data_IF_414814664811
#
_entry.id   IF_414814664811
#
_cell.length_a   1.000
_cell.length_b   1.000
_cell.length_c   1.000
_cell.angle_alpha   90.00
_cell.angle_beta   90.00
_cell.angle_gamma   90.00
#
_symmetry.space_group_name_H-M   'P 1'
#
loop_
_entity.id
_entity.type
_entity.pdbx_description
1 polymer ?
#
# COMPACT_ATOMS: atom_id res chain seq x y z
N UNK A 1 15.17 -39.34 34.18
CA UNK A 1 14.80 -38.68 33.06
C UNK A 1 13.35 -37.97 33.36
N UNK A 2 12.96 -37.64 33.49
CA UNK A 2 11.56 -36.44 33.10
C UNK A 2 12.10 -35.44 32.95
N UNK A 3 13.05 -34.50 32.47
CA UNK A 3 13.40 -33.32 32.01
C UNK A 3 13.78 -33.55 30.57
N UNK A 4 13.61 -34.26 29.94
CA UNK A 4 13.77 -34.15 28.82
C UNK A 4 12.09 -34.05 27.95
N UNK A 5 11.23 -34.75 28.58
CA UNK A 5 9.93 -34.42 27.95
C UNK A 5 9.25 -33.18 27.89
N UNK A 6 9.62 -32.30 28.92
CA UNK A 6 9.48 -30.93 28.79
C UNK A 6 9.86 -30.34 28.09
N UNK A 7 11.25 -30.43 27.64
CA UNK A 7 11.93 -29.48 26.62
C UNK A 7 10.97 -30.27 25.22
N UNK A 8 10.73 -31.89 24.75
CA UNK A 8 10.04 -31.77 23.73
C UNK A 8 8.99 -31.48 23.45
N UNK A 9 8.25 -31.69 24.50
CA UNK A 9 6.74 -30.79 24.68
C UNK A 9 6.53 -29.22 24.27
N UNK A 10 7.50 -28.28 24.97
CA UNK A 10 7.74 -26.90 24.93
C UNK A 10 7.85 -27.01 23.13
N UNK A 11 8.62 -27.23 22.02
CA UNK A 11 9.39 -27.17 20.85
C UNK A 11 8.41 -27.83 19.95
N UNK A 12 7.72 -28.91 20.33
CA UNK A 12 6.53 -29.34 19.43
C UNK A 12 4.97 -28.34 19.59
N UNK A 13 5.06 -27.42 21.28
CA UNK A 13 4.20 -26.76 20.84
C UNK A 13 4.53 -25.03 20.10
N UNK A 14 6.06 -25.06 20.05
CA UNK A 14 6.23 -23.96 19.36
C UNK A 14 6.28 -23.61 17.77
N UNK A 15 6.39 -25.28 17.26
CA UNK A 15 6.32 -25.96 15.86
C UNK A 15 4.95 -25.16 15.62
N UNK A 16 4.13 -25.96 16.48
CA UNK A 16 2.56 -25.99 15.88
C UNK A 16 1.72 -24.61 15.82
N UNK A 17 2.77 -23.95 16.55
CA UNK A 17 2.15 -22.27 16.89
C UNK A 17 2.47 -21.88 15.91
N UNK A 18 3.78 -21.95 15.31
CA UNK A 18 4.20 -21.76 13.92
C UNK A 18 3.47 -21.82 12.52
N UNK A 19 3.41 -23.20 12.76
CA UNK A 19 2.64 -24.00 11.75
C UNK A 19 1.08 -23.29 11.39
N UNK A 20 -0.01 -22.78 12.65
CA UNK A 20 -0.85 -22.42 12.20
C UNK A 20 -0.95 -20.22 12.36
N UNK A 21 0.28 -19.89 12.07
CA UNK A 21 0.49 -18.57 11.18
C UNK A 21 0.94 -19.15 9.66
N UNK A 22 -0.42 -19.64 9.07
CA UNK A 22 -0.35 -20.06 7.90
C UNK A 22 0.35 -18.50 6.78
N UNK A 23 1.39 -18.97 5.91
CA UNK A 23 1.85 -17.25 5.40
C UNK A 23 0.36 -17.19 4.44
N UNK A 24 -0.41 -15.96 5.32
CA UNK A 24 -1.50 -15.28 4.39
C UNK A 24 -0.58 -14.25 4.01
N UNK A 25 -0.98 -14.73 2.21
CA UNK A 25 -0.74 -13.05 0.94
C UNK A 25 -1.31 -12.16 1.45
N UNK A 26 -0.19 -11.63 1.76
CA UNK A 26 -0.50 -9.39 1.77
C UNK A 26 -1.05 -9.19 0.01
N UNK A 27 -2.35 -8.92 0.03
CA UNK A 27 -2.96 -8.67 -1.28
C UNK A 27 -2.44 -7.11 -1.43
N UNK A 28 -1.49 -7.08 -2.65
CA UNK A 28 -1.32 -5.49 -2.39
C UNK A 28 -2.29 -4.76 -2.93
N UNK A 29 -3.49 -5.45 -3.72
CA UNK A 29 -4.73 -4.66 -3.75
C UNK A 29 -5.94 -5.61 -3.47
N UNK A 30 -7.18 -4.53 -3.28
CA UNK A 30 -8.29 -4.93 -3.22
C UNK A 30 -9.72 -5.85 -4.50
N UNK A 31 -9.93 -6.40 -4.71
CA UNK A 31 -10.59 -6.60 -6.11
C UNK A 31 -11.88 -6.81 -5.20
N UNK A 32 -12.78 -6.23 -5.78
CA UNK A 32 -13.70 -6.31 -5.73
C UNK A 32 -15.15 -5.53 -6.53
N UNK A 33 -16.39 -6.56 -7.46
CA UNK A 33 -17.31 -6.03 -7.95
C UNK A 33 -18.16 -5.38 -7.28
N UNK A 34 -18.59 -3.69 -7.80
CA UNK A 34 -19.28 -2.66 -7.50
C UNK A 34 -20.08 -2.48 -8.44
N UNK A 35 -21.80 -2.86 -8.78
CA UNK A 35 -22.89 -3.02 -9.50
C UNK A 35 -21.93 -3.65 -11.05
N UNK A 36 -21.94 -2.72 -12.45
CA UNK A 36 -21.38 -2.69 -13.27
C UNK A 36 -20.14 -3.09 -13.72
N UNK A 37 -19.19 -2.73 -12.21
CA UNK A 37 -18.14 -2.37 -12.45
C UNK A 37 -17.24 -3.37 -11.54
N UNK A 38 -15.31 -3.55 -12.04
CA UNK A 38 -14.95 -4.07 -10.95
C UNK A 38 -14.03 -3.12 -10.56
N UNK A 39 -13.73 -3.22 -9.26
CA UNK A 39 -12.84 -2.19 -8.80
C UNK A 39 -11.23 -2.75 -8.74
N UNK A 40 -10.47 -2.99 -8.56
CA UNK A 40 -9.22 -2.93 -7.92
C UNK A 40 -8.31 -1.68 -7.30
N UNK A 41 -8.38 -1.84 -5.49
CA UNK A 41 -8.00 -0.92 -4.78
C UNK A 41 -6.94 -0.91 -4.03
N UNK A 42 -5.76 0.04 -4.23
CA UNK A 42 -4.67 -0.54 -3.33
C UNK A 42 -3.92 0.94 -2.77
N UNK A 43 -2.49 0.69 -3.05
CA UNK A 43 -1.43 2.41 -3.22
C UNK A 43 -0.95 2.14 -4.07
N UNK A 44 -0.54 3.56 -4.35
CA UNK A 44 0.10 3.98 -5.93
C UNK A 44 1.22 2.81 -6.17
N UNK A 45 2.05 2.95 -4.58
CA UNK A 45 3.42 2.21 -4.83
C UNK A 45 3.19 1.88 -3.31
N UNK A 46 3.76 0.40 -3.23
CA UNK A 46 3.90 -0.78 -2.40
C UNK A 46 5.25 -1.48 -1.64
N UNK A 47 6.10 -1.39 -0.86
CA UNK A 47 4.69 -1.08 0.45
C UNK A 47 4.45 0.10 0.74
N UNK A 48 3.20 0.76 1.28
CA UNK A 48 2.93 1.93 1.21
C UNK A 48 4.12 1.93 2.93
N UNK A 49 4.96 3.59 2.72
CA UNK A 49 5.77 4.40 3.37
C UNK A 49 4.96 5.52 4.02
N UNK A 50 5.29 5.25 5.55
CA UNK A 50 4.62 6.54 5.85
C UNK A 50 5.88 7.82 5.90
N UNK A 51 5.44 9.22 5.53
CA UNK A 51 6.10 10.29 4.86
C UNK A 51 7.01 9.85 3.32
N UNK A 52 6.62 9.35 3.15
CA UNK A 52 6.96 9.09 1.40
C UNK A 52 5.48 9.26 0.69
N UNK A 53 5.91 10.35 -0.58
CA UNK A 53 5.02 10.25 -1.86
C UNK A 53 3.61 8.88 -1.79
N UNK A 54 3.09 9.37 -1.90
CA UNK A 54 2.21 7.97 -2.36
C UNK A 54 0.48 8.44 -2.93
N UNK A 55 -0.35 7.42 -2.65
CA UNK A 55 -2.12 8.10 -2.66
C UNK A 55 -2.95 6.78 -2.89
N UNK A 56 -4.12 6.95 -3.74
CA UNK A 56 -5.01 6.33 -3.50
C UNK A 56 -4.65 5.51 -4.92
N UNK A 57 -4.62 4.14 -5.40
CA UNK A 57 -4.83 3.82 -6.53
C UNK A 57 -6.11 2.73 -6.98
N UNK A 58 -6.47 3.72 -8.03
CA UNK A 58 -8.07 2.63 -8.36
C UNK A 58 -7.78 2.45 -9.85
N UNK A 59 -8.18 0.86 -10.22
CA UNK A 59 -8.18 0.33 -11.43
C UNK A 59 -10.04 0.25 -11.25
N UNK A 60 -10.69 0.57 -12.50
CA UNK A 60 -12.02 0.37 -13.07
C UNK A 60 -12.17 -0.69 -14.51
N UNK A 61 -12.83 -1.19 -14.32
CA UNK A 61 -12.90 -2.13 -15.34
C UNK A 61 -14.43 -2.45 -15.66
N UNK A 62 -15.45 -2.68 -16.68
CA UNK A 62 -16.79 -2.79 -16.56
C UNK A 62 -16.79 -4.83 -17.29
N UNK A 63 -17.84 -4.64 -15.90
CA UNK A 63 -18.38 -5.91 -16.16
C UNK A 63 -19.69 -6.32 -16.93
N UNK A 64 -20.07 -6.19 -17.71
CA UNK A 64 -20.99 -5.72 -18.97
C UNK A 64 -20.15 -6.30 -20.12
N UNK A 65 -20.23 -7.71 -20.29
CA UNK A 65 -19.92 -7.99 -21.86
C UNK A 65 -20.83 -7.36 -22.95
N UNK A 66 -19.50 -6.33 -23.90
CA UNK A 66 -19.78 -6.10 -25.00
C UNK A 66 -20.22 -6.88 -25.99
N UNK A 67 -21.63 -7.10 -26.08
CA UNK A 67 -22.04 -8.27 -27.27
C UNK A 67 -20.56 -8.19 -28.32
N UNK A 68 -20.33 -9.36 -28.72
CA UNK A 68 -19.54 -9.43 -29.89
C UNK A 68 -19.47 -8.39 -31.02
N UNK A 69 -19.23 -7.62 -31.19
CA UNK A 69 -19.30 -6.61 -32.79
C UNK A 69 -18.58 -7.28 -33.52
N UNK A 70 -19.02 -7.92 -34.59
CA UNK A 70 -18.83 -8.68 -35.37
C UNK A 70 -17.63 -8.61 -36.30
N UNK A 71 -16.57 -8.88 -35.65
CA UNK A 71 -15.34 -8.82 -36.16
C UNK A 71 -14.83 -10.09 -37.74
N UNK A 72 -15.87 -10.25 -38.22
CA UNK A 72 -15.30 -10.33 -39.81
C UNK A 72 -14.58 -9.07 -40.62
N UNK A 73 -13.99 -8.65 -39.84
CA UNK A 73 -12.87 -7.87 -40.39
C UNK A 73 -11.43 -8.50 -39.65
N UNK A 74 -10.96 -9.42 -40.98
CA UNK A 74 -9.43 -9.64 -41.21
C UNK A 74 -8.58 -8.94 -40.38
N UNK A 75 -7.86 -9.54 -39.56
CA UNK A 75 -6.64 -9.84 -38.92
C UNK A 75 -5.57 -8.55 -39.59
N UNK A 76 -5.72 -7.15 -39.31
CA UNK A 76 -4.35 -6.49 -39.87
C UNK A 76 -3.76 -6.42 -38.44
N UNK A 77 -2.74 -6.51 -38.21
CA UNK A 77 -1.19 -6.68 -37.76
C UNK A 77 -1.70 -5.08 -37.37
N UNK A 78 -1.83 -4.44 -35.75
CA UNK A 78 -1.19 -3.48 -35.55
C UNK A 78 0.23 -3.22 -35.84
N UNK A 79 0.34 -2.74 -37.56
CA UNK A 79 1.60 -1.97 -37.14
C UNK A 79 1.17 -1.03 -36.44
N UNK A 80 2.62 -0.42 -35.30
CA UNK A 80 2.52 0.70 -34.73
C UNK A 80 2.35 2.04 -35.37
N UNK A 81 2.11 3.11 -35.24
CA UNK A 81 2.30 4.49 -36.40
C UNK A 81 4.29 4.85 -36.33
N UNK A 82 4.67 3.93 -35.96
CA UNK A 82 6.25 4.07 -36.02
C UNK A 82 7.06 2.79 -36.36
N UNK A 83 6.16 1.71 -36.91
CA UNK A 83 6.97 0.65 -37.47
C UNK A 83 8.02 -0.14 -36.61
N UNK A 84 7.90 0.12 -35.23
CA UNK A 84 8.53 -0.44 -34.17
C UNK A 84 8.16 -1.59 -33.12
N UNK A 85 9.09 -2.87 -32.91
CA UNK A 85 8.08 -4.04 -32.33
C UNK A 85 8.67 -3.62 -31.05
N UNK A 86 6.87 -3.23 -30.03
CA UNK A 86 7.78 -3.51 -28.36
C UNK A 86 7.99 -4.56 -27.79
N UNK A 87 9.08 -4.85 -27.46
CA UNK A 87 9.65 -5.71 -26.73
C UNK A 87 9.52 -5.41 -25.01
N UNK A 88 9.14 -4.38 -24.79
CA UNK A 88 9.69 -3.93 -23.31
C UNK A 88 7.70 -4.44 -22.74
N UNK A 89 6.75 -3.70 -23.45
CA UNK A 89 5.47 -3.59 -22.92
C UNK A 89 4.95 -5.30 -22.26
N UNK A 90 4.13 -5.26 -21.31
CA UNK A 90 3.81 -6.66 -21.18
C UNK A 90 2.80 -6.73 -22.14
N UNK A 91 2.98 -7.82 -22.44
CA UNK A 91 2.00 -8.68 -24.01
C UNK A 91 1.98 -8.02 -25.42
N UNK A 92 3.35 -7.00 -25.37
CA UNK A 92 3.36 -6.17 -26.66
C UNK A 92 3.51 -7.01 -28.23
N UNK A 93 4.06 -8.19 -27.87
CA UNK A 93 3.93 -9.57 -29.24
C UNK A 93 2.89 -10.25 -28.79
N UNK A 94 2.92 -10.47 -27.82
CA UNK A 94 1.61 -12.01 -27.19
C UNK A 94 1.15 -11.91 -26.25
N UNK A 95 -0.26 -12.34 -25.60
CA UNK A 95 -0.75 -12.51 -24.96
C UNK A 95 -1.85 -13.58 -24.65
N UNK A 96 -1.76 -14.65 -24.03
CA UNK A 96 -2.73 -15.88 -23.95
C UNK A 96 -3.08 -16.19 -22.62
N UNK A 97 -4.05 -16.18 -22.26
CA UNK A 97 -4.83 -17.04 -21.07
C UNK A 97 -4.68 -19.04 -21.30
N UNK A 98 -3.99 -19.31 -20.65
CA UNK A 98 -4.11 -20.82 -20.41
C UNK A 98 -4.94 -21.89 -19.68
N UNK A 99 -6.03 -22.63 -20.05
CA UNK A 99 -6.48 -23.31 -18.86
C UNK A 99 -5.24 -24.22 -18.34
N UNK A 100 -6.00 -25.07 -17.38
CA UNK A 100 -4.81 -25.91 -16.52
C UNK A 100 -3.30 -26.89 -17.42
N UNK A 101 -4.42 -27.32 -18.66
CA UNK A 101 -3.48 -28.01 -19.59
C UNK A 101 -3.72 -27.73 -20.88
N UNK A 102 -3.61 -26.06 -20.71
CA UNK A 102 -4.08 -25.20 -21.77
C UNK A 102 -2.73 -25.29 -22.64
N UNK A 103 -2.58 -24.70 -24.36
CA UNK A 103 -1.64 -24.46 -25.38
C UNK A 103 -2.44 -23.60 -25.81
N UNK A 104 -0.80 -22.68 -25.81
CA UNK A 104 -0.78 -21.46 -27.11
C UNK A 104 0.50 -21.82 -27.36
N UNK A 105 0.11 -20.97 -29.34
CA UNK A 105 0.76 -20.92 -30.29
C UNK A 105 1.20 -19.92 -31.03
N UNK A 106 2.57 -19.27 -31.22
CA UNK A 106 2.84 -18.23 -31.98
C UNK A 106 3.85 -17.86 -33.10
N UNK A 107 3.77 -17.87 -34.04
CA UNK A 107 4.65 -17.56 -35.10
C UNK A 107 5.69 -16.54 -35.47
N UNK A 108 6.80 -16.62 -35.19
CA UNK A 108 7.42 -15.29 -35.35
C UNK A 108 7.90 -15.36 -36.82
N UNK A 109 7.54 -14.40 -37.88
CA UNK A 109 8.01 -14.38 -39.18
C UNK A 109 9.73 -13.10 -38.78
N UNK A 110 9.41 -12.83 -40.42
CA UNK A 110 11.05 -12.41 -40.23
C UNK A 110 10.79 -10.53 -39.87
N UNK A 111 9.67 -10.35 -39.22
CA UNK A 111 10.06 -8.89 -38.81
C UNK A 111 10.60 -8.92 -37.25
N UNK A 112 10.80 -9.83 -36.45
CA UNK A 112 11.64 -10.40 -35.52
C UNK A 112 12.99 -10.99 -35.46
N UNK A 113 13.72 -10.29 -36.64
CA UNK A 113 14.83 -10.96 -37.27
C UNK A 113 15.61 -10.08 -36.23
N UNK A 114 17.01 -10.70 -35.37
CA UNK A 114 17.75 -9.94 -34.78
C UNK A 114 17.45 -9.99 -33.55
N UNK A 115 15.86 -9.77 -33.34
CA UNK A 115 15.75 -9.32 -31.76
C UNK A 115 15.30 -10.64 -30.80
N UNK A 116 15.43 -9.90 -29.28
CA UNK A 116 15.60 -10.92 -28.32
C UNK A 116 14.11 -10.74 -27.50
N UNK A 117 12.81 -11.58 -27.90
CA UNK A 117 11.96 -11.61 -27.27
C UNK A 117 11.61 -11.77 -25.95
N UNK A 118 11.71 -11.26 -25.07
CA UNK A 118 11.48 -11.46 -23.19
C UNK A 118 9.85 -12.09 -23.39
N UNK A 119 9.64 -12.96 -22.31
CA UNK A 119 8.12 -12.97 -22.26
C UNK A 119 8.21 -13.97 -20.45
N UNK A 120 7.01 -14.17 -19.85
CA UNK A 120 6.71 -14.35 -18.32
C UNK A 120 5.35 -14.58 -18.40
N UNK A 121 5.33 -15.24 -17.38
CA UNK A 121 4.26 -15.92 -16.57
C UNK A 121 3.63 -15.69 -15.61
N UNK A 122 2.14 -15.57 -15.45
CA UNK A 122 1.25 -15.16 -13.88
C UNK A 122 0.81 -16.11 -13.57
N UNK A 123 0.98 -16.85 -12.16
CA UNK A 123 1.47 -16.38 -11.51
C UNK A 123 2.83 -16.48 -10.88
N UNK A 124 3.68 -17.48 -12.05
CA UNK A 124 4.53 -18.07 -11.79
C UNK A 124 6.05 -17.09 -11.40
N UNK A 125 5.71 -15.82 -11.64
CA UNK A 125 6.72 -14.25 -12.02
C UNK A 125 8.11 -14.38 -12.10
N UNK A 126 7.92 -15.18 -12.93
CA UNK A 126 9.75 -16.08 -14.04
C UNK A 126 9.77 -15.08 -15.01
N UNK A 127 10.82 -14.85 -15.95
CA UNK A 127 11.44 -14.38 -16.94
C UNK A 127 12.05 -15.14 -18.19
N UNK A 128 11.41 -15.68 -19.00
CA UNK A 128 12.13 -16.61 -20.19
C UNK A 128 12.50 -15.67 -21.45
N UNK A 129 13.03 -16.23 -22.62
CA UNK A 129 13.98 -15.32 -23.40
C UNK A 129 14.07 -16.19 -24.78
N UNK A 130 13.32 -15.30 -26.06
CA UNK A 130 13.06 -16.16 -27.34
C UNK A 130 14.31 -15.18 -28.33
N UNK A 131 15.65 -15.95 -28.78
CA UNK A 131 16.45 -15.10 -30.00
C UNK A 131 16.30 -15.48 -30.94
N UNK A 132 15.92 -14.76 -32.26
CA UNK A 132 15.61 -15.06 -33.67
C UNK A 132 16.26 -14.85 -34.20
N UNK A 133 17.41 -15.05 -34.76
CA UNK A 133 18.49 -14.96 -36.02
C UNK A 133 18.59 -16.09 -36.95
N UNK A 134 19.21 -15.77 -37.93
CA UNK A 134 19.41 -16.47 -39.21
C UNK A 134 20.01 -17.54 -39.03
N UNK A 135 21.45 -17.28 -37.81
CA UNK A 135 22.31 -18.10 -38.09
C UNK A 135 22.45 -19.36 -36.43
N UNK A 136 20.70 -19.17 -35.87
CA UNK A 136 20.39 -19.91 -35.24
C UNK A 136 19.65 -21.54 -36.20
N UNK A 137 19.38 -22.59 -35.17
CA UNK A 137 18.95 -24.24 -35.77
C UNK A 137 17.58 -23.75 -36.28
N UNK A 138 17.48 -24.65 -37.61
CA UNK A 138 16.49 -24.59 -38.24
C UNK A 138 15.32 -25.26 -37.65
N UNK A 139 14.16 -25.24 -37.21
CA UNK A 139 13.06 -25.92 -36.47
C UNK A 139 12.09 -25.25 -36.80
N UNK A 140 10.53 -26.09 -37.08
CA UNK A 140 9.12 -25.47 -37.85
C UNK A 140 9.16 -25.20 -36.27
N UNK A 141 8.88 -26.10 -34.76
CA UNK A 141 8.24 -25.89 -33.89
C UNK A 141 9.16 -26.33 -32.39
N UNK A 142 8.95 -24.98 -31.95
CA UNK A 142 9.57 -25.29 -30.09
C UNK A 142 8.83 -25.47 -29.22
N UNK A 143 8.76 -26.33 -28.26
CA UNK A 143 7.30 -26.49 -27.15
C UNK A 143 8.20 -25.89 -26.32
N UNK A 144 7.41 -24.85 -25.51
CA UNK A 144 8.16 -24.04 -23.91
C UNK A 144 7.07 -24.77 -22.82
N UNK A 145 7.10 -25.99 -22.29
CA UNK A 145 6.31 -25.73 -20.90
C UNK A 145 6.44 -25.19 -19.74
N UNK A 146 5.25 -24.86 -19.34
CA UNK A 146 4.95 -23.51 -18.24
C UNK A 146 4.93 -24.43 -16.82
N UNK A 147 5.52 -24.56 -15.99
CA UNK A 147 5.85 -25.18 -15.02
C UNK A 147 6.15 -24.40 -13.25
N UNK A 148 5.82 -24.28 -11.90
CA UNK A 148 5.23 -23.75 -11.08
C UNK A 148 6.83 -23.01 -10.41
N UNK A 149 8.13 -23.73 -10.88
CA UNK A 149 8.83 -23.15 -10.86
C UNK A 149 9.63 -22.82 -12.08
N UNK A 150 9.14 -22.00 -12.99
CA UNK A 150 9.59 -21.37 -14.39
C UNK A 150 9.38 -22.20 -15.22
N UNK A 151 10.19 -21.77 -16.55
CA UNK A 151 10.16 -22.36 -17.95
C UNK A 151 11.01 -23.34 -18.27
N UNK A 152 10.52 -24.22 -19.29
CA UNK A 152 11.36 -25.69 -19.65
C UNK A 152 11.01 -25.51 -21.18
N UNK A 153 12.05 -25.28 -22.01
CA UNK A 153 13.42 -24.55 -22.03
C UNK A 153 12.87 -22.76 -21.33
N UNK A 154 13.48 -22.29 -20.62
CA UNK A 154 13.30 -20.99 -20.39
C UNK A 154 14.42 -19.87 -21.34
N UNK A 155 15.05 -20.36 -22.15
CA UNK A 155 15.65 -19.96 -23.36
C UNK A 155 15.74 -20.35 -24.68
N UNK A 156 15.28 -19.58 -25.60
CA UNK A 156 15.66 -20.51 -26.73
C UNK A 156 16.25 -19.95 -28.13
N UNK A 157 16.58 -20.41 -28.49
CA UNK A 157 17.26 -19.46 -30.02
C UNK A 157 16.79 -20.44 -31.20
N UNK A 158 15.57 -19.38 -32.30
CA UNK A 158 15.05 -19.67 -33.42
C UNK A 158 15.53 -19.25 -34.95
N UNK A 159 14.99 -19.79 -35.89
CA UNK A 159 14.81 -18.80 -36.97
C UNK A 159 14.07 -18.08 -37.04
N UNK A 160 13.61 -17.02 -37.93
CA UNK A 160 12.13 -16.79 -38.45
C UNK A 160 11.69 -17.54 -39.08
N UNK A 161 9.95 -17.41 -39.63
CA UNK A 161 9.15 -18.48 -39.44
C UNK A 161 8.80 -19.62 -38.48
N UNK A 162 9.84 -19.90 -37.31
CA UNK A 162 9.52 -20.88 -36.42
C UNK A 162 8.48 -20.49 -35.65
N UNK A 163 7.88 -21.30 -35.38
CA UNK A 163 6.13 -21.37 -34.52
C UNK A 163 6.97 -22.20 -32.80
N UNK A 164 6.42 -21.34 -31.93
CA UNK A 164 6.55 -21.13 -30.49
C UNK A 164 5.45 -22.05 -30.11
N UNK A 165 5.08 -22.69 -29.40
CA UNK A 165 4.21 -23.56 -28.39
C UNK A 165 4.41 -23.38 -26.50
N UNK A 166 3.74 -22.55 -26.68
CA UNK A 166 3.65 -22.68 -24.71
C UNK A 166 2.47 -23.94 -24.28
N UNK A 167 2.78 -24.73 -23.50
CA UNK A 167 2.32 -25.80 -22.61
C UNK A 167 2.15 -25.24 -21.25
N UNK A 168 0.68 -25.56 -21.07
CA UNK A 168 0.66 -25.07 -19.52
C UNK A 168 0.96 -26.58 -18.78
N UNK A 169 1.87 -27.15 -17.64
CA UNK A 169 2.15 -27.56 -16.80
C UNK A 169 1.99 -27.37 -15.49
N UNK A 170 1.36 -26.26 -15.32
CA UNK A 170 1.08 -26.25 -13.62
C UNK A 170 -0.15 -26.24 -12.91
N UNK A 171 -1.28 -26.54 -13.66
CA UNK A 171 -2.81 -27.81 -13.82
C UNK A 171 -3.54 -26.10 -13.46
N UNK A 172 -3.00 -25.07 -13.19
CA UNK A 172 -4.27 -23.82 -12.76
C UNK A 172 -3.97 -22.89 -13.89
N UNK A 173 -5.26 -21.79 -14.06
CA UNK A 173 -4.94 -21.31 -15.35
C UNK A 173 -3.70 -20.64 -14.89
N UNK A 174 -3.19 -19.91 -16.26
CA UNK A 174 -2.49 -19.27 -16.46
C UNK A 174 -2.09 -18.08 -17.46
N UNK A 175 -1.64 -17.40 -17.16
CA UNK A 175 -1.19 -16.12 -18.40
C UNK A 175 -0.02 -16.08 -19.13
N UNK A 176 0.05 -16.32 -20.24
CA UNK A 176 1.66 -15.61 -20.76
C UNK A 176 1.52 -14.77 -21.25
N UNK A 177 2.73 -14.26 -21.50
CA UNK A 177 3.19 -13.13 -22.00
C UNK A 177 4.13 -12.56 -22.34
N UNK A 178 4.65 -11.55 -23.50
CA UNK A 178 5.59 -11.59 -24.19
C UNK A 178 6.04 -10.19 -23.49
N UNK A 179 7.33 -9.70 -23.32
CA UNK A 179 7.67 -8.33 -22.78
C UNK A 179 8.49 -8.39 -21.12
N UNK A 180 9.27 -7.98 -20.85
CA UNK A 180 10.20 -7.99 -19.47
C UNK A 180 9.38 -7.94 -18.15
N UNK A 181 9.84 -8.95 -17.76
CA UNK A 181 9.65 -9.19 -16.07
C UNK A 181 10.49 -8.35 -15.41
N UNK A 182 9.16 -7.06 -15.04
CA UNK A 182 10.41 -5.75 -14.10
C UNK A 182 9.81 -5.71 -12.90
N UNK A 183 10.48 -5.65 -11.75
CA UNK A 183 10.64 -5.38 -10.72
C UNK A 183 9.76 -3.71 -10.13
N UNK A 184 9.19 -3.47 -11.10
CA UNK A 184 8.52 -1.89 -11.04
C UNK A 184 7.91 -1.85 -12.54
N UNK A 185 6.52 -1.89 -12.16
CA UNK A 185 5.57 -1.97 -13.27
C UNK A 185 5.59 -0.71 -14.09
N UNK A 186 5.90 -0.97 -15.04
CA UNK A 186 6.23 0.17 -16.20
C UNK A 186 5.36 -0.30 -17.36
N UNK A 187 4.11 0.22 -17.33
CA UNK A 187 2.93 0.57 -18.35
C UNK A 187 4.01 0.84 -20.08
N UNK A 188 3.28 0.09 -20.46
CA UNK A 188 3.65 0.49 -22.18
C UNK A 188 2.45 0.22 -22.47
N UNK A 189 2.27 1.34 -24.04
CA UNK A 189 0.86 1.70 -24.04
C UNK A 189 0.53 0.65 -25.29
N UNK A 190 -1.31 0.27 -24.96
CA UNK A 190 -2.10 -0.23 -25.74
C UNK A 190 -2.67 -1.54 -26.39
N UNK A 191 -4.22 -2.50 -25.88
CA UNK A 191 -4.95 -2.02 -25.36
C UNK A 191 -5.04 -3.33 -24.72
N UNK A 192 -5.48 -3.41 -23.27
CA UNK A 192 -6.83 -4.54 -22.90
C UNK A 192 -7.99 -3.56 -23.08
N UNK A 193 -8.82 -3.16 -23.78
CA UNK A 193 -9.49 -1.95 -24.43
C UNK A 193 -10.48 -2.61 -24.13
N UNK A 194 -11.09 -4.02 -24.07
CA UNK A 194 -12.65 -4.20 -23.94
C UNK A 194 -13.33 -4.03 -22.65
N UNK A 195 -12.65 -3.43 -21.75
CA UNK A 195 -13.53 -3.17 -20.54
C UNK A 195 -12.91 -2.25 -19.52
N UNK A 196 -11.92 -1.53 -19.87
CA UNK A 196 -11.45 -0.64 -19.26
C UNK A 196 -12.23 0.56 -18.83
N UNK A 197 -12.93 1.26 -17.68
CA UNK A 197 -13.46 2.86 -17.55
C UNK A 197 -12.97 3.81 -17.81
N UNK A 198 -12.88 4.68 -18.66
CA UNK A 198 -12.39 5.93 -18.61
C UNK A 198 -13.04 7.25 -18.38
N UNK A 199 -12.76 8.30 -17.99
CA UNK A 199 -13.16 9.64 -18.11
C UNK A 199 -14.46 9.80 -17.44
N UNK A 200 -13.90 9.22 -16.04
CA UNK A 200 -14.92 9.44 -14.76
C UNK A 200 -14.44 11.04 -14.42
N UNK A 201 -15.72 11.54 -14.10
CA UNK A 201 -15.68 13.10 -13.73
C UNK A 201 -16.17 13.48 -12.30
N UNK A 202 -16.80 12.45 -11.57
CA UNK A 202 -18.07 12.83 -10.19
C UNK A 202 -17.28 12.02 -8.81
N UNK A 203 -16.51 10.68 -9.77
CA UNK A 203 -16.13 9.25 -8.87
C UNK A 203 -15.21 10.62 -7.61
N UNK A 204 -14.73 10.99 -6.48
CA UNK A 204 -14.16 11.05 -5.35
C UNK A 204 -14.01 9.92 -4.67
N UNK A 205 -12.65 10.01 -3.57
CA UNK A 205 -12.46 8.87 -2.46
C UNK A 205 -12.49 9.74 -1.61
N UNK A 206 -12.75 9.57 -0.46
CA UNK A 206 -12.59 9.92 1.05
C UNK A 206 -11.41 9.28 1.30
N UNK A 207 -10.45 9.66 2.14
CA UNK A 207 -9.66 9.08 3.04
C UNK A 207 -9.46 8.89 4.08
N UNK A 208 -9.57 8.13 5.15
CA UNK A 208 -9.26 8.22 6.37
C UNK A 208 -9.02 7.15 6.89
N UNK A 209 -7.51 7.98 8.14
CA UNK A 209 -6.48 7.33 9.00
C UNK A 209 -7.69 6.57 10.37
N UNK A 210 -7.84 5.33 9.86
CA UNK A 210 -8.87 4.64 11.16
C UNK A 210 -8.51 4.95 12.28
N UNK A 211 -7.16 4.83 12.73
CA UNK A 211 -6.89 4.94 14.22
C UNK A 211 -6.89 6.88 15.33
N UNK A 212 -6.70 7.18 14.00
CA UNK A 212 -6.92 9.16 14.44
C UNK A 212 -7.98 9.47 13.78
N UNK A 213 -9.24 8.94 13.46
CA UNK A 213 -10.69 9.13 12.64
C UNK A 213 -10.15 10.52 11.32
N UNK A 214 -9.38 11.02 11.34
CA UNK A 214 -8.99 11.88 10.60
C UNK A 214 -9.93 11.55 8.65
N UNK A 215 -10.44 12.56 8.24
CA UNK A 215 -10.70 12.30 7.27
C UNK A 215 -10.25 13.26 6.26
N UNK A 216 -9.90 13.04 4.81
CA UNK A 216 -9.76 14.05 3.64
C UNK A 216 -10.12 13.25 2.56
N UNK A 217 -11.78 14.26 2.04
CA UNK A 217 -12.22 13.84 0.52
C UNK A 217 -10.80 14.28 -0.97
N UNK A 218 -10.62 13.31 -1.77
CA UNK A 218 -9.80 13.84 -2.45
C UNK A 218 -10.56 13.50 -4.35
N UNK A 219 -10.13 14.40 -4.90
CA UNK A 219 -10.38 14.26 -6.62
C UNK A 219 -9.50 12.86 -6.96
N UNK A 220 -9.91 12.07 -7.68
CA UNK A 220 -9.58 10.84 -8.80
C UNK A 220 -9.10 11.69 -9.95
N UNK A 221 -7.85 11.61 -10.34
CA UNK A 221 -7.25 11.76 -11.45
C UNK A 221 -6.81 10.44 -12.42
N UNK A 222 -7.64 10.37 -13.54
CA UNK A 222 -6.95 9.48 -14.52
C UNK A 222 -5.50 9.20 -14.75
N UNK A 223 -4.69 8.29 -15.18
CA UNK A 223 -3.24 8.14 -14.78
C UNK A 223 -3.25 8.08 -16.10
N UNK A 224 -2.05 9.02 -16.88
CA UNK A 224 -1.66 9.57 -17.96
C UNK A 224 -1.44 8.12 -18.80
N UNK A 225 -2.05 7.54 -19.57
CA UNK A 225 -1.08 6.10 -20.53
C UNK A 225 -1.67 4.77 -19.80
N UNK A 226 -2.62 5.15 -18.66
CA UNK A 226 -2.92 3.60 -18.38
C UNK A 226 -4.80 3.35 -18.20
N UNK A 227 -5.36 3.43 -19.39
CA UNK A 227 -6.78 3.44 -19.53
C UNK A 227 -7.29 2.55 -18.38
N UNK A 228 -8.64 3.51 -17.78
CA UNK A 228 -9.48 3.11 -16.45
C UNK A 228 -8.42 2.87 -15.09
N UNK A 229 -6.82 3.38 -15.27
CA UNK A 229 -6.68 3.90 -13.86
C UNK A 229 -6.59 5.36 -13.54
N UNK A 230 -6.96 5.61 -12.22
CA UNK A 230 -7.55 6.91 -10.88
C UNK A 230 -6.27 6.63 -10.16
N UNK A 231 -6.39 7.74 -9.28
CA UNK A 231 -4.82 8.07 -8.29
C UNK A 231 -5.84 8.96 -7.75
N UNK A 232 -5.53 9.12 -6.78
CA UNK A 232 -5.66 10.69 -5.73
C UNK A 232 -4.32 10.22 -4.75
N UNK A 233 -3.17 11.37 -5.07
CA UNK A 233 -1.92 11.41 -4.52
C UNK A 233 -2.21 11.76 -2.76
N UNK A 234 -1.13 11.35 -1.88
CA UNK A 234 -0.95 12.06 -0.74
C UNK A 234 0.21 11.88 0.36
N UNK A 235 0.57 12.06 0.82
CA UNK A 235 1.77 11.34 1.67
C UNK A 235 0.90 10.66 3.32
N UNK A 236 0.76 9.83 3.70
CA UNK A 236 0.69 9.15 4.60
C UNK A 236 1.50 9.51 5.79
N UNK A 237 0.83 10.24 6.60
CA UNK A 237 2.27 10.88 7.27
C UNK A 237 1.45 10.20 8.88
N UNK A 238 1.36 8.77 9.17
CA UNK A 238 0.93 7.87 10.16
C UNK A 238 0.99 6.11 9.33
N UNK A 239 1.24 5.14 9.91
CA UNK A 239 1.62 4.19 9.66
C UNK A 239 -0.32 3.75 10.61
N UNK A 240 -0.18 2.19 10.09
CA UNK A 240 -1.40 1.40 9.93
C UNK A 240 -2.27 1.57 8.85
N UNK A 241 -3.66 1.31 9.53
CA UNK A 241 -4.67 1.02 8.50
C UNK A 241 -5.86 1.97 8.13
N UNK A 242 -5.84 2.19 6.54
CA UNK A 242 -6.39 3.14 6.24
C UNK A 242 -7.83 2.72 5.34
N UNK A 243 -8.80 3.46 5.17
CA UNK A 243 -9.70 3.50 4.37
C UNK A 243 -10.17 4.15 3.69
N UNK A 244 -10.32 3.62 2.17
CA UNK A 244 -10.72 4.56 1.11
C UNK A 244 -12.38 4.25 1.00
N UNK A 245 -13.08 5.29 0.89
CA UNK A 245 -14.65 5.46 0.43
C UNK A 245 -14.71 6.33 -0.68
N UNK A 246 -14.86 5.49 -1.55
CA UNK A 246 -15.28 5.97 -2.97
C UNK A 246 -16.54 6.73 -3.35
N UNK A 247 -17.19 7.82 -3.40
CA UNK A 247 -18.43 8.48 -3.62
C UNK A 247 -18.85 9.23 -5.20
N UNK A 248 -19.58 9.16 -5.46
CA UNK A 248 -19.85 10.10 -6.42
C UNK A 248 -20.76 8.71 -7.70
N UNK A 249 -20.45 9.18 -9.22
CA UNK A 249 -21.18 8.33 -10.01
C UNK A 249 -19.91 7.74 -11.05
N UNK A 250 -20.02 6.62 -11.82
CA UNK A 250 -19.58 6.26 -12.75
C UNK A 250 -20.67 6.11 -13.92
N UNK A 251 -20.62 6.75 -15.37
CA UNK A 251 -21.39 6.60 -15.97
C UNK A 251 -22.81 6.83 -15.67
N UNK A 252 -23.56 7.23 -14.81
CA UNK A 252 -24.50 7.65 -14.25
C UNK A 252 -24.99 6.62 -13.15
N UNK A 253 -24.15 5.16 -12.96
CA UNK A 253 -24.48 4.34 -11.56
C UNK A 253 -24.13 5.43 -10.69
N UNK A 254 -25.04 5.70 -9.66
CA UNK A 254 -24.25 6.06 -7.69
C UNK A 254 -23.36 4.62 -7.29
N UNK A 255 -22.10 5.59 -6.80
CA UNK A 255 -21.13 4.62 -6.38
C UNK A 255 -21.10 5.25 -4.49
N UNK A 256 -20.89 4.45 -3.73
CA UNK A 256 -20.91 4.83 -2.51
C UNK A 256 -20.35 3.71 -2.07
N UNK A 257 -19.02 3.26 -2.06
CA UNK A 257 -18.65 2.03 -1.43
C UNK A 257 -17.13 1.82 -0.74
N UNK A 258 -17.06 1.56 0.34
CA UNK A 258 -16.11 1.51 1.49
C UNK A 258 -14.84 -0.01 1.62
N UNK A 259 -13.79 0.36 1.28
CA UNK A 259 -12.26 -0.38 1.57
C UNK A 259 -11.70 0.10 2.16
N UNK A 260 -11.01 -1.04 3.15
CA UNK A 260 -10.14 -0.88 4.37
C UNK A 260 -8.98 -1.65 4.16
N UNK A 261 -7.78 -0.95 4.32
CA UNK A 261 -6.52 -1.57 4.47
C UNK A 261 -6.30 -2.81 5.71
N UNK A 262 -6.02 -4.27 4.80
CA UNK A 262 -5.48 -5.19 6.33
C UNK A 262 -5.39 -6.03 5.73
N UNK A 263 -5.30 -7.44 6.61
CA UNK A 263 -4.98 -8.70 6.32
C UNK A 263 -5.16 -9.69 5.15
N UNK A 264 -6.56 -9.49 4.82
CA UNK A 264 -7.35 -9.79 3.71
C UNK A 264 -7.83 -8.86 2.12
N UNK A 265 -7.28 -7.64 2.25
CA UNK A 265 -7.57 -6.75 1.15
C UNK A 265 -6.15 -5.60 0.91
N UNK A 266 -6.22 -4.75 0.44
CA UNK A 266 -4.67 -4.62 0.49
C UNK A 266 -3.85 -4.19 1.58
N UNK A 267 -2.50 -3.61 1.44
CA UNK A 267 -2.10 -3.47 2.10
C UNK A 267 -2.26 -2.17 3.12
N UNK A 268 -1.55 -2.36 5.04
CA UNK A 268 -1.91 -1.10 5.48
C UNK A 268 -0.13 -0.25 5.56
N UNK A 269 -0.03 1.06 5.60
CA UNK A 269 0.41 1.30 5.73
C UNK A 269 1.72 1.34 6.58
N UNK A 270 3.11 0.96 6.49
CA UNK A 270 4.38 0.58 6.87
C UNK A 270 5.02 1.58 7.91
N UNK A 271 5.28 1.82 9.06
CA UNK A 271 6.47 2.79 9.57
C UNK A 271 7.93 2.48 8.60
N UNK A 272 8.23 3.74 8.61
CA UNK A 272 9.54 4.28 8.28
C UNK A 272 10.66 3.61 8.76
N UNK A 273 10.55 3.62 10.31
CA UNK A 273 10.87 3.12 11.46
C UNK A 273 11.95 1.57 10.86
N UNK A 274 11.12 1.04 9.74
CA UNK A 274 11.27 -0.44 9.46
C UNK A 274 11.99 -0.68 8.36
N UNK A 275 12.63 0.25 7.60
CA UNK A 275 13.28 0.98 6.70
C UNK A 275 14.35 1.58 6.42
N UNK A 276 14.56 2.27 7.85
CA UNK A 276 15.48 3.22 7.97
C UNK A 276 16.61 2.66 8.62
N UNK A 277 18.07 3.00 7.78
CA UNK A 277 19.31 2.66 8.07
C UNK A 277 20.27 4.29 7.46
N UNK A 278 21.06 4.44 8.19
CA UNK A 278 21.91 3.65 8.89
C UNK A 278 21.22 4.07 10.71
N UNK A 279 20.63 5.07 10.82
CA UNK A 279 19.58 5.63 11.63
C UNK A 279 18.12 5.53 11.92
N UNK A 280 17.78 4.96 12.76
CA UNK A 280 16.60 5.31 12.79
C UNK A 280 15.96 6.07 13.52
N UNK A 281 14.84 7.38 12.92
CA UNK A 281 14.88 8.36 13.29
C UNK A 281 13.09 7.95 14.22
N UNK A 282 13.08 9.35 14.91
CA UNK A 282 11.45 9.43 15.71
C UNK A 282 10.63 9.88 14.50
N UNK A 283 9.43 9.38 14.07
CA UNK A 283 8.39 10.16 13.46
C UNK A 283 8.35 11.44 13.67
N UNK A 284 8.29 12.41 13.01
CA UNK A 284 7.90 14.07 12.78
C UNK A 284 6.42 13.95 13.88
N UNK A 285 5.86 13.40 14.20
CA UNK A 285 5.21 13.35 15.24
C UNK A 285 5.14 13.12 16.18
N UNK A 286 5.79 12.05 16.38
CA UNK A 286 6.30 11.71 17.82
C UNK A 286 7.01 12.54 18.27
N UNK A 287 7.86 12.97 17.81
CA UNK A 287 8.90 14.42 18.35
C UNK A 287 7.98 15.66 18.53
N UNK A 288 7.07 16.09 17.71
CA UNK A 288 6.12 17.04 18.16
C UNK A 288 4.79 16.52 19.01
N UNK A 289 4.44 15.53 19.19
CA UNK A 289 3.59 15.16 20.78
C UNK A 289 4.42 14.75 21.73
N UNK A 290 5.49 14.34 21.86
CA UNK A 290 6.95 14.65 22.83
C UNK A 290 7.19 16.75 23.71
N UNK A 291 7.42 17.53 22.40
CA UNK A 291 7.50 18.52 22.37
C UNK A 291 6.34 18.68 23.02
N UNK A 292 5.03 18.88 22.68
CA UNK A 292 4.12 19.14 23.28
C UNK A 292 3.89 18.71 24.60
N UNK A 293 4.20 17.39 24.87
CA UNK A 293 4.16 16.89 26.67
C UNK A 293 4.82 17.58 27.23
N UNK A 294 6.21 17.79 26.92
CA UNK A 294 6.74 18.66 27.50
C UNK A 294 6.64 19.96 28.08
N UNK A 295 6.03 20.55 27.17
CA UNK A 295 5.72 22.29 27.23
C UNK A 295 4.43 22.21 27.81
N UNK A 296 3.43 21.31 27.97
CA UNK A 296 2.42 21.31 29.03
C UNK A 296 2.91 21.33 30.47
N UNK A 297 3.75 19.68 31.06
CA UNK A 297 4.58 19.59 31.64
C UNK A 297 5.42 20.93 32.48
N UNK A 298 5.60 21.85 31.41
CA UNK A 298 6.22 22.63 31.75
C UNK A 298 5.40 24.17 32.35
N UNK A 299 4.63 24.33 31.75
CA UNK A 299 3.30 25.31 32.11
C UNK A 299 2.43 25.02 33.46
N UNK A 300 2.26 23.60 33.51
CA UNK A 300 1.67 22.88 34.84
C UNK A 300 2.95 23.29 35.87
N UNK A 301 3.78 22.75 35.43
CA UNK A 301 5.25 23.03 36.85
C UNK A 301 5.51 25.03 37.15
N UNK A 302 4.74 25.41 36.23
CA UNK A 302 5.16 27.06 36.57
C UNK A 302 3.76 27.60 36.99
N UNK A 303 2.42 26.94 36.29
CA UNK A 303 1.49 27.36 37.57
C UNK A 303 1.41 26.67 38.95
N UNK A 304 1.80 25.76 39.00
CA UNK A 304 2.14 25.15 40.50
C UNK A 304 2.98 26.54 40.97
N UNK A 305 4.27 26.39 40.74
CA UNK A 305 5.40 27.44 41.16
C UNK A 305 4.46 28.66 41.50
N UNK A 306 3.49 29.56 40.92
CA UNK A 306 2.96 30.46 41.24
C UNK A 306 1.97 30.66 41.91
N UNK A 307 1.22 29.10 42.08
CA UNK A 307 0.21 29.08 43.50
C UNK A 307 1.10 28.73 44.56
N UNK A 308 1.91 27.92 44.48
CA UNK A 308 3.27 28.33 45.93
C UNK A 308 3.56 29.77 46.05
N UNK A 309 4.29 30.35 45.58
CA UNK A 309 4.48 31.30 45.52
C UNK A 309 3.86 32.49 46.09
N UNK A 310 2.21 32.55 45.65
CA UNK A 310 1.48 33.43 45.83
C UNK A 310 0.48 33.07 47.44
N UNK A 311 0.57 31.71 47.48
CA UNK A 311 0.04 30.98 48.88
C UNK A 311 1.27 31.23 49.88
N UNK A 312 2.48 31.42 50.16
CA UNK A 312 3.50 31.67 50.65
C UNK A 312 3.29 33.22 51.08
N UNK A 313 3.32 33.81 50.11
CA UNK A 313 3.20 35.20 50.60
C UNK A 313 2.04 35.89 51.12
N UNK A 314 0.59 35.28 51.55
CA UNK A 314 -0.64 35.43 51.58
C UNK A 314 0.20 34.87 52.79
N UNK A 315 0.41 33.42 53.36
CA UNK A 315 1.29 33.17 54.78
C UNK A 315 1.78 34.00 55.58
N UNK A 316 3.02 35.11 54.84
CA UNK A 316 3.55 35.83 55.37
C UNK A 316 2.70 36.72 55.57
N UNK A 317 1.80 37.27 55.06
CA UNK A 317 1.20 38.62 55.48
C UNK A 317 0.06 38.38 56.43
N UNK A 318 -0.24 37.27 56.53
CA UNK A 318 -1.07 36.99 58.07
C UNK A 318 -0.26 36.40 59.00
N UNK A 319 0.55 35.96 58.91
CA UNK A 319 1.97 35.94 59.98
C UNK A 319 2.17 36.74 60.74
N UNK A 320 2.68 38.19 59.74
CA UNK A 320 2.40 39.58 60.44
C UNK A 320 1.44 40.13 61.16
N UNK A 321 0.10 39.92 60.11
CA UNK A 321 -0.85 40.88 60.70
C UNK A 321 -1.21 39.94 62.56
N UNK A 322 -0.98 38.65 62.45
CA UNK A 322 -1.31 38.11 63.85
C UNK A 322 -0.14 38.07 64.87
N UNK A 323 1.21 38.76 64.51
CA UNK A 323 2.45 39.04 65.49
C UNK A 323 1.71 40.03 66.10
N UNK A 324 1.50 41.17 64.79
CA UNK A 324 0.94 42.34 65.15
C UNK A 324 0.02 42.35 66.86
N UNK A 325 -1.14 42.39 66.34
CA UNK A 325 -2.47 41.86 67.21
C UNK A 325 -1.66 41.14 68.10
N UNK A 326 -1.02 40.26 68.39
CA UNK A 326 -0.50 39.37 69.58
C UNK A 326 0.28 40.26 70.34
N UNK A 327 0.97 41.33 69.53
CA UNK A 327 1.64 42.05 70.32
C UNK A 327 0.53 43.37 71.23
N UNK A 328 -0.15 44.10 70.61
CA UNK A 328 -1.44 44.56 70.93
C UNK A 328 -2.10 43.90 72.01
N UNK A 329 -2.44 42.61 71.62
CA UNK A 329 -3.05 42.17 73.06
C UNK A 329 -2.13 42.07 74.12
N UNK A 330 -0.92 41.28 74.04
CA UNK A 330 0.15 41.65 75.19
C UNK A 330 0.51 43.02 75.89
N UNK A 331 0.30 44.23 74.99
CA UNK A 331 0.78 45.61 75.63
C UNK A 331 -1.02 46.01 76.15
N UNK A 332 -1.83 45.81 76.20
CA UNK A 332 -3.19 45.72 76.87
C UNK A 332 -3.56 45.05 78.15
N UNK A 333 -3.07 43.56 77.84
CA UNK A 333 -3.04 42.69 79.22
C UNK A 333 -2.05 43.88 80.36
N UNK A 334 -0.84 44.00 79.63
CA UNK A 334 -0.08 44.93 80.98
C UNK A 334 -1.06 46.04 81.27
N UNK A 335 -1.00 46.48 80.62
CA UNK A 335 -1.91 48.03 80.60
C UNK A 335 -2.57 47.94 81.84
N UNK A 336 -4.07 46.54 81.15
CA UNK A 336 -4.81 46.17 82.61
C UNK A 336 -4.14 46.00 83.75
N UNK A 337 -3.20 45.26 83.90
CA UNK A 337 -2.47 44.55 85.17
C UNK A 337 -2.15 45.76 85.74
N UNK A 338 -1.69 46.76 85.45
CA UNK A 338 -0.76 47.67 86.16
C UNK A 338 -1.98 48.75 86.39
N UNK A 339 -3.12 49.28 85.34
CA UNK A 339 -4.49 49.57 86.36
C UNK A 339 -4.75 48.90 87.43
N UNK A 340 -5.42 47.28 87.67
CA UNK A 340 -5.30 46.93 88.85
C UNK A 340 -4.76 46.90 90.06
N UNK A 341 -3.27 46.89 89.84
CA UNK A 341 -2.15 46.94 90.85
C UNK A 341 -2.57 48.53 91.33
N UNK A 342 -2.63 49.63 91.00
CA UNK A 342 -3.08 51.19 91.68
C UNK A 342 -4.50 50.83 92.16
N UNK A 343 -4.78 50.14 92.18
CA UNK A 343 -6.48 50.03 92.97
C UNK A 343 -6.27 49.60 94.70
N UNK A 344 -4.97 49.18 95.29
CA UNK A 344 -5.02 48.41 96.37
C UNK A 344 -4.53 49.45 97.38
#
# INVERSE_FOLDING_TARGET
MFSFNRYVCTVLLLVVLFAVMGVRSAMAHEGRNVGDYNFIVGFINEPAIEGMINGVSLRLTSLKEEEPHDHNAHMKMSGSESGEIDLVSHGGVFVSELRGDGVFEFKFDHDFEDLTVPFHAHPIETQGSIMISHDNPAVDLIVIKIHSTGFEPAKVMIRPDTTIRFENHIGDPTVIMSGQLSDIEQISDEPIHSSAVEGIDTLQVEVTHIASGVSQLMSLKESFGIPGQYEAGFIPTSPGPYRFRFVGHIKGQAVNEIFESGNNTFDEVKSAKEIQFPLQLSAQRETENAARGALETANEAREDAANVASSASTGILLGAIALILGVVALSLAVLAFQRSGRKA
#
